data_IF_669820483653
#
_entry.id   IF_669820483653
#
_cell.length_a   1.000
_cell.length_b   1.000
_cell.length_c   1.000
_cell.angle_alpha   90.00
_cell.angle_beta   90.00
_cell.angle_gamma   90.00
#
_symmetry.space_group_name_H-M   'P 1'
#
loop_
_entity.id
_entity.type
_entity.pdbx_description
1 polymer ?
#
# COMPACT_ATOMS: atom_id res chain seq x y z
N UNK A 1 -8.01 19.27 -3.39
CA UNK A 1 -9.17 20.52 -4.04
C UNK A 1 -10.84 19.64 -4.23
N UNK A 2 -11.14 18.47 -4.35
CA UNK A 2 -12.39 17.31 -4.29
C UNK A 2 -12.43 17.11 -2.99
N UNK A 3 -12.32 16.59 -1.93
CA UNK A 3 -12.63 16.41 -0.67
C UNK A 3 -13.30 17.25 0.06
N UNK A 4 -14.45 16.33 0.70
CA UNK A 4 -15.48 17.33 1.41
C UNK A 4 -14.54 17.92 2.48
N UNK A 5 -15.24 18.94 3.08
CA UNK A 5 -14.95 19.68 4.67
C UNK A 5 -15.39 20.37 5.07
N UNK A 6 -14.99 20.17 6.56
CA UNK A 6 -15.79 20.46 7.63
C UNK A 6 -15.83 21.82 7.71
N UNK A 7 -16.77 22.86 8.39
CA UNK A 7 -17.39 23.84 8.78
C UNK A 7 -15.83 24.68 8.88
N UNK A 8 -14.92 24.11 9.15
CA UNK A 8 -13.47 25.07 9.94
C UNK A 8 -12.52 24.55 8.07
N UNK A 9 -12.61 23.97 7.11
CA UNK A 9 -11.87 23.98 5.99
C UNK A 9 -11.33 22.67 6.05
N UNK A 10 -11.18 22.03 6.73
CA UNK A 10 -10.44 20.71 7.03
C UNK A 10 -11.08 19.47 6.64
N UNK A 11 -10.36 18.65 5.96
CA UNK A 11 -10.43 17.29 5.60
C UNK A 11 -10.39 16.66 6.75
N UNK A 12 -11.62 15.86 6.67
CA UNK A 12 -11.42 14.78 8.28
C UNK A 12 -11.37 13.56 7.86
N UNK A 13 -10.42 12.76 8.81
CA UNK A 13 -10.29 11.46 8.89
C UNK A 13 -10.01 10.75 9.98
N UNK A 14 -10.25 9.38 9.73
CA UNK A 14 -10.34 8.51 11.47
C UNK A 14 -9.40 7.47 11.16
N UNK A 15 -8.53 7.05 11.49
CA UNK A 15 -6.94 6.38 11.31
C UNK A 15 -7.43 5.32 12.60
N UNK A 16 -7.08 4.13 12.65
CA UNK A 16 -6.43 3.34 13.79
C UNK A 16 -5.55 3.42 14.17
N UNK A 17 -4.46 3.34 15.43
CA UNK A 17 -3.58 3.57 15.63
C UNK A 17 -3.29 2.38 16.65
N UNK A 18 -1.62 1.90 16.80
CA UNK A 18 -1.19 0.72 17.21
C UNK A 18 0.03 1.33 18.00
N UNK A 19 0.30 1.26 19.41
CA UNK A 19 1.70 0.91 19.82
C UNK A 19 1.94 0.25 21.02
N UNK A 20 3.15 0.30 21.11
CA UNK A 20 3.82 -0.56 22.21
C UNK A 20 4.89 0.42 22.41
N UNK A 21 5.30 0.71 23.94
CA UNK A 21 6.02 1.62 24.63
C UNK A 21 6.90 0.93 25.75
N UNK A 22 8.16 1.20 25.98
CA UNK A 22 8.74 1.06 27.61
C UNK A 22 7.35 1.44 28.74
N UNK A 23 7.11 0.30 29.50
CA UNK A 23 6.75 0.68 30.86
C UNK A 23 6.91 1.91 31.48
N UNK A 24 8.38 1.82 32.08
CA UNK A 24 9.62 2.44 32.47
C UNK A 24 10.10 3.92 31.44
N UNK A 25 9.61 4.75 31.65
CA UNK A 25 9.81 5.77 30.64
C UNK A 25 11.56 5.95 30.71
N UNK A 26 12.44 5.24 32.09
CA UNK A 26 13.95 5.37 31.93
C UNK A 26 14.37 4.02 31.20
N UNK A 27 13.56 2.89 30.61
CA UNK A 27 14.25 2.10 29.57
C UNK A 27 14.35 2.38 28.32
N UNK A 28 13.33 3.61 27.70
CA UNK A 28 13.18 3.95 26.77
C UNK A 28 14.78 4.25 25.63
N UNK A 29 14.77 4.32 24.70
CA UNK A 29 16.09 5.02 23.95
C UNK A 29 15.71 5.98 23.54
N UNK A 30 14.52 6.50 23.37
CA UNK A 30 14.00 7.52 22.54
C UNK A 30 14.26 6.92 21.03
N UNK A 31 14.02 5.80 20.55
CA UNK A 31 13.87 5.89 19.36
C UNK A 31 12.61 4.81 18.99
N UNK A 32 11.89 5.62 17.94
CA UNK A 32 10.65 4.58 17.31
C UNK A 32 10.74 4.03 16.14
N UNK A 33 10.34 2.65 15.72
CA UNK A 33 10.33 1.87 14.72
C UNK A 33 8.44 2.28 14.38
N UNK A 34 8.63 2.70 13.28
CA UNK A 34 7.29 2.41 12.78
C UNK A 34 7.11 1.84 11.57
N UNK A 35 5.91 1.28 11.67
CA UNK A 35 5.63 -0.30 10.80
C UNK A 35 4.91 0.47 10.00
N UNK A 36 4.92 0.49 9.06
CA UNK A 36 3.86 0.85 7.70
C UNK A 36 2.93 -0.62 7.61
N UNK A 37 1.60 -0.43 8.13
CA UNK A 37 0.86 -1.73 8.04
C UNK A 37 0.66 -1.95 6.24
N UNK A 38 0.57 -3.44 6.33
CA UNK A 38 0.12 -3.70 5.02
C UNK A 38 -1.14 -4.21 5.05
N UNK A 39 -1.81 -3.46 4.05
CA UNK A 39 -3.51 -4.20 3.98
C UNK A 39 -3.99 -3.81 5.52
N UNK A 40 -3.32 -3.40 6.52
CA UNK A 40 -3.85 -3.28 7.85
C UNK A 40 -3.07 -4.25 8.64
N UNK A 41 -2.61 -5.13 8.07
CA UNK A 41 -1.95 -6.21 8.85
C UNK A 41 -0.72 -5.34 9.88
N UNK A 42 -0.03 -5.66 11.37
CA UNK A 42 0.62 -5.53 11.98
C UNK A 42 1.46 -6.77 11.98
N UNK A 43 2.65 -6.45 11.20
CA UNK A 43 3.74 -7.41 11.52
C UNK A 43 5.08 -7.15 11.92
N UNK A 44 4.70 -5.98 12.28
CA UNK A 44 6.03 -5.39 13.29
C UNK A 44 6.99 -6.78 14.13
N UNK A 45 6.17 -7.42 14.78
CA UNK A 45 6.60 -8.58 15.81
C UNK A 45 7.25 -9.33 15.13
N UNK A 46 6.51 -10.18 14.20
CA UNK A 46 6.45 -10.89 13.51
C UNK A 46 8.09 -10.58 12.26
N UNK A 47 8.36 -9.43 12.22
CA UNK A 47 9.34 -8.90 11.36
C UNK A 47 10.71 -8.77 12.08
N UNK A 48 10.34 -8.43 13.17
CA UNK A 48 11.98 -7.97 14.07
C UNK A 48 11.90 -8.97 15.16
N UNK A 49 11.11 -9.65 15.80
CA UNK A 49 11.61 -10.46 16.86
C UNK A 49 11.12 -11.44 17.08
N UNK A 50 11.31 -12.05 16.00
CA UNK A 50 10.69 -13.99 15.39
C UNK A 50 9.49 -14.15 15.61
N UNK A 51 8.42 -13.34 16.22
CA UNK A 51 7.16 -13.53 16.75
C UNK A 51 6.33 -14.40 15.88
N UNK A 52 5.63 -14.96 16.18
CA UNK A 52 3.96 -15.74 15.63
C UNK A 52 3.43 -14.32 15.03
N UNK A 53 3.09 -14.45 13.48
CA UNK A 53 1.88 -13.51 13.37
C UNK A 53 1.12 -13.11 14.08
N UNK A 54 0.29 -11.95 14.31
CA UNK A 54 -0.69 -11.59 15.02
C UNK A 54 -0.94 -9.82 14.61
N UNK A 55 -2.17 -9.63 14.45
CA UNK A 55 -2.95 -8.51 14.55
C UNK A 55 -3.28 -7.69 15.83
N UNK A 56 -3.03 -8.67 17.09
CA UNK A 56 -3.73 -8.31 18.16
C UNK A 56 -2.91 -9.36 19.57
N UNK A 57 -1.57 -8.68 19.35
CA UNK A 57 -0.52 -9.72 19.99
C UNK A 57 -0.78 -9.98 21.63
N UNK A 58 -1.50 -10.90 22.40
CA UNK A 58 -1.42 -11.03 23.89
C UNK A 58 -0.60 -12.25 24.70
N UNK A 59 0.09 -13.25 23.79
CA UNK A 59 0.70 -14.39 24.01
C UNK A 59 2.23 -14.13 24.23
N UNK A 60 2.81 -15.17 24.46
CA UNK A 60 4.43 -14.38 24.45
C UNK A 60 4.86 -14.73 23.40
N UNK A 61 4.65 -15.77 22.39
CA UNK A 61 4.96 -16.39 21.18
C UNK A 61 4.58 -15.20 20.10
N UNK A 62 3.73 -14.35 20.44
CA UNK A 62 2.99 -13.11 19.74
C UNK A 62 3.95 -12.20 19.52
N UNK A 63 4.76 -12.61 20.93
CA UNK A 63 5.99 -11.19 20.99
C UNK A 63 7.06 -11.45 20.56
N UNK A 64 7.45 -12.88 20.63
CA UNK A 64 8.50 -13.29 20.08
C UNK A 64 9.68 -13.57 21.41
N UNK A 65 10.81 -13.11 20.52
CA UNK A 65 12.30 -13.04 21.36
C UNK A 65 12.09 -11.78 22.05
N UNK A 66 11.51 -10.64 21.95
CA UNK A 66 11.23 -9.30 22.59
C UNK A 66 12.47 -8.35 22.10
N UNK A 67 13.25 -8.72 21.09
CA UNK A 67 14.26 -7.89 20.15
C UNK A 67 14.13 -6.26 20.62
N UNK A 68 12.87 -5.73 19.67
CA UNK A 68 12.55 -4.35 19.99
C UNK A 68 12.59 -3.78 21.38
N UNK A 69 12.21 -4.78 22.24
CA UNK A 69 11.88 -4.29 23.63
C UNK A 69 12.87 -4.41 24.85
N UNK A 70 13.77 -5.32 24.00
CA UNK A 70 15.32 -5.31 24.70
C UNK A 70 15.99 -3.97 24.44
N UNK A 71 15.60 -3.49 23.01
CA UNK A 71 16.80 -2.36 22.87
C UNK A 71 15.95 -0.98 22.96
N UNK A 72 14.51 -1.61 23.80
CA UNK A 72 13.55 0.52 24.63
C UNK A 72 13.17 0.89 22.90
N UNK A 73 12.77 0.17 22.20
CA UNK A 73 12.05 0.77 20.66
C UNK A 73 10.71 1.05 21.55
N UNK A 74 10.20 2.29 20.68
CA UNK A 74 8.66 2.79 20.76
C UNK A 74 8.55 2.01 19.72
N UNK A 75 6.93 0.94 19.37
CA UNK A 75 7.16 0.44 18.07
C UNK A 75 5.47 1.17 17.84
N UNK A 76 5.81 1.52 16.61
CA UNK A 76 4.21 2.21 16.27
C UNK A 76 3.60 1.80 14.54
N UNK A 77 2.33 2.27 14.57
CA UNK A 77 1.72 2.17 13.26
C UNK A 77 0.40 2.74 13.43
N UNK A 78 -0.22 3.14 12.23
CA UNK A 78 -0.67 3.98 11.76
C UNK A 78 -1.41 3.43 10.75
N UNK A 79 -2.92 3.53 10.61
CA UNK A 79 -3.71 2.99 9.65
C UNK A 79 -3.47 3.78 8.28
N UNK A 80 -3.37 3.69 6.88
CA UNK A 80 -2.98 4.56 5.93
C UNK A 80 -4.23 3.94 4.49
N UNK A 81 -4.55 3.20 4.52
CA UNK A 81 -5.65 2.51 3.74
C UNK A 81 -7.27 2.57 4.36
N UNK A 82 -7.71 3.37 3.16
CA UNK A 82 -9.24 3.14 3.19
C UNK A 82 -9.68 2.09 2.20
N UNK A 83 -9.19 1.61 1.53
CA UNK A 83 -9.43 0.19 0.95
C UNK A 83 -9.27 -1.18 1.35
N UNK A 84 -9.24 -0.87 2.82
CA UNK A 84 -8.83 -2.60 3.45
C UNK A 84 -10.40 -2.34 3.91
N UNK A 85 -10.60 -4.17 3.92
CA UNK A 85 -11.89 -4.05 4.66
C UNK A 85 -11.96 -4.20 6.08
N UNK A 86 -13.21 -3.89 6.89
CA UNK A 86 -13.28 -3.70 8.22
C UNK A 86 -12.52 -5.10 9.45
N UNK A 87 -13.36 -6.21 8.40
CA UNK A 87 -13.07 -7.10 9.25
C UNK A 87 -12.89 -8.13 8.26
N UNK A 88 -11.67 -9.11 8.17
CA UNK A 88 -11.96 -10.07 7.21
C UNK A 88 -11.44 -11.67 8.45
N UNK A 89 -12.88 -12.89 8.22
CA UNK A 89 -12.61 -13.72 8.44
C UNK A 89 -11.11 -14.33 9.26
N UNK A 90 -10.51 -14.27 8.25
CA UNK A 90 -9.19 -15.06 8.55
C UNK A 90 -8.23 -14.28 8.99
N UNK A 91 -8.58 -13.06 9.02
CA UNK A 91 -7.67 -11.77 9.77
C UNK A 91 -8.11 -10.84 10.11
N UNK A 92 -8.70 -10.68 11.80
CA UNK A 92 -9.43 -10.05 12.47
C UNK A 92 -8.17 -8.86 12.92
N UNK A 93 -8.99 -7.76 13.25
CA UNK A 93 -8.23 -6.36 13.70
C UNK A 93 -7.47 -6.30 12.95
N UNK A 94 -7.87 -6.04 11.41
CA UNK A 94 -7.07 -5.43 10.96
C UNK A 94 -7.17 -3.61 10.81
N UNK A 95 -6.14 -2.80 11.04
CA UNK A 95 -5.99 -1.46 10.86
C UNK A 95 -6.49 -0.54 9.74
N UNK A 96 -7.67 -0.08 9.96
CA UNK A 96 -8.10 0.73 8.78
C UNK A 96 -8.53 2.61 8.46
N UNK A 97 -8.10 2.83 7.62
CA UNK A 97 -8.47 4.36 7.35
C UNK A 97 -10.15 4.41 7.19
N UNK A 98 -10.55 5.11 7.87
CA UNK A 98 -11.91 5.79 7.37
C UNK A 98 -11.92 7.03 6.88
N UNK A 99 -12.08 7.13 4.97
CA UNK A 99 -11.32 8.90 4.93
C UNK A 99 -13.05 9.02 4.09
N UNK A 100 -13.19 10.23 3.98
CA UNK A 100 -13.87 11.08 3.15
C UNK A 100 -14.29 10.52 2.03
N UNK A 101 -15.53 10.17 1.63
CA UNK A 101 -15.55 9.58 0.01
C UNK A 101 -15.79 11.14 -0.85
N UNK A 102 -15.86 11.40 -1.91
CA UNK A 102 -15.84 12.20 -2.67
C UNK A 102 -16.99 11.87 -4.05
N UNK A 103 -18.38 12.66 -3.79
CA UNK A 103 -19.52 12.91 -5.31
C UNK A 103 -18.80 12.37 -6.45
N UNK A 104 -18.34 11.15 -6.92
CA UNK A 104 -17.92 11.17 -8.43
C UNK A 104 -18.27 9.72 -8.83
N UNK A 105 -18.38 9.37 -10.22
CA UNK A 105 -18.30 8.44 -10.51
C UNK A 105 -17.22 7.93 -11.55
N UNK A 106 -17.03 7.01 -12.01
CA UNK A 106 -15.77 7.01 -13.14
C UNK A 106 -15.69 4.98 -13.37
N UNK A 107 -15.37 4.74 -14.63
CA UNK A 107 -14.57 3.41 -14.48
C UNK A 107 -14.00 2.60 -13.53
N UNK A 108 -14.44 1.30 -13.11
CA UNK A 108 -13.20 0.82 -12.63
C UNK A 108 -13.06 -0.65 -13.44
N UNK A 109 -12.09 -1.61 -13.20
CA UNK A 109 -11.84 -2.85 -13.84
C UNK A 109 -11.52 -4.01 -12.76
N UNK A 110 -11.97 -4.89 -12.74
CA UNK A 110 -11.94 -6.09 -11.58
C UNK A 110 -11.86 -7.18 -12.58
N UNK A 111 -10.05 -7.51 -12.43
CA UNK A 111 -9.81 -8.79 -12.89
C UNK A 111 -10.17 -10.02 -12.24
N UNK A 112 -10.68 -11.51 -12.42
CA UNK A 112 -11.42 -12.42 -12.07
C UNK A 112 -10.42 -13.33 -12.50
N UNK A 113 -9.64 -14.26 -11.75
CA UNK A 113 -9.18 -15.63 -11.96
C UNK A 113 -9.64 -16.39 -10.59
N UNK A 114 -9.49 -17.14 -11.26
CA UNK A 114 -10.15 -18.39 -10.01
C UNK A 114 -9.39 -19.89 -9.89
N UNK A 115 -9.19 -20.47 -8.80
CA UNK A 115 -8.41 -21.80 -8.74
C UNK A 115 -9.56 -23.23 -8.94
N UNK A 116 -10.40 -22.33 -8.80
CA UNK A 116 -11.84 -23.88 -9.23
C UNK A 116 -13.21 -23.37 -9.62
N UNK A 117 -13.49 -23.97 -10.37
CA UNK A 117 -14.79 -24.07 -10.83
C UNK A 117 -16.20 -22.69 -9.47
N UNK A 118 -16.36 -21.74 -10.36
CA UNK A 118 -17.35 -21.40 -9.25
C UNK A 118 -18.65 -20.24 -10.32
N UNK A 119 -19.56 -20.36 -9.44
CA UNK A 119 -20.24 -19.49 -10.36
C UNK A 119 -20.93 -17.80 -9.58
N UNK A 120 -20.14 -18.11 -8.19
CA UNK A 120 -20.29 -16.21 -7.74
C UNK A 120 -19.26 -16.09 -7.06
N UNK A 121 -18.48 -15.42 -7.60
CA UNK A 121 -17.50 -14.32 -7.20
C UNK A 121 -17.22 -12.83 -6.73
N UNK A 122 -16.97 -12.70 -5.34
CA UNK A 122 -16.59 -11.24 -4.53
C UNK A 122 -16.31 -10.42 -5.70
N UNK A 123 -16.69 -9.56 -5.64
CA UNK A 123 -15.93 -8.01 -6.44
C UNK A 123 -14.45 -7.62 -5.65
N UNK A 124 -14.66 -7.77 -4.17
CA UNK A 124 -13.60 -7.34 -3.23
C UNK A 124 -13.04 -8.92 -3.13
N UNK A 125 -11.95 -8.84 -2.10
CA UNK A 125 -10.84 -9.84 -2.07
C UNK A 125 -11.15 -10.06 -0.33
N UNK A 126 -10.25 -10.68 0.59
CA UNK A 126 -10.14 -10.87 1.95
C UNK A 126 -9.03 -9.48 2.42
N UNK A 127 -8.20 -8.90 0.95
CA UNK A 127 -7.39 -7.68 1.19
C UNK A 127 -8.29 -5.77 0.39
N UNK A 128 -9.16 -6.11 -0.32
CA UNK A 128 -9.49 -5.38 -0.80
C UNK A 128 -11.30 -5.17 -0.48
N UNK A 129 -11.70 -4.15 -0.26
CA UNK A 129 -13.04 -3.56 -0.25
C UNK A 129 -13.18 -2.51 -1.42
N UNK A 130 -14.56 -3.39 -2.23
CA UNK A 130 -14.62 -2.53 -3.20
C UNK A 130 -15.41 -1.81 -3.69
N UNK A 131 -15.16 -0.99 -4.66
CA UNK A 131 -16.16 -0.16 -5.14
C UNK A 131 -17.55 -0.30 -5.24
N UNK A 132 -18.75 0.00 -4.90
CA UNK A 132 -19.90 -0.18 -5.06
C UNK A 132 -20.29 0.37 -6.75
N UNK A 133 -21.41 -0.41 -7.20
CA UNK A 133 -21.77 -0.25 -8.32
C UNK A 133 -22.59 1.48 -8.52
N UNK A 134 -22.23 2.54 -9.53
CA UNK A 134 -23.18 3.31 -9.61
C UNK A 134 -24.68 3.28 -9.75
N UNK A 135 -25.36 3.90 -9.25
CA UNK A 135 -26.95 4.22 -9.37
C UNK A 135 -27.01 3.72 -10.66
N UNK A 136 -27.99 3.02 -11.68
CA UNK A 136 -28.45 3.02 -12.62
C UNK A 136 -27.09 2.57 -13.86
N UNK A 137 -26.27 2.49 -13.54
CA UNK A 137 -25.28 2.15 -14.28
C UNK A 137 -24.69 0.57 -14.35
N UNK A 138 -25.54 -0.47 -13.90
CA UNK A 138 -25.72 -2.03 -13.82
C UNK A 138 -25.56 -2.27 -15.01
N UNK A 139 -26.33 -2.04 -15.88
CA UNK A 139 -26.87 -2.15 -17.44
C UNK A 139 -25.48 -2.10 -18.08
N UNK A 140 -24.66 -1.17 -18.08
CA UNK A 140 -23.90 -0.65 -18.87
C UNK A 140 -22.43 -1.63 -18.53
N UNK A 141 -22.39 -1.90 -17.45
CA UNK A 141 -21.47 -3.18 -16.92
C UNK A 141 -21.02 -4.58 -18.20
N UNK A 142 -19.72 -4.26 -18.22
CA UNK A 142 -19.47 -5.65 -19.24
C UNK A 142 -18.48 -6.62 -18.72
N UNK A 143 -19.07 -7.81 -18.39
CA UNK A 143 -18.39 -9.17 -18.74
C UNK A 143 -17.27 -9.33 -19.36
N UNK A 144 -15.83 -9.41 -19.75
CA UNK A 144 -15.26 -10.40 -20.62
C UNK A 144 -14.42 -11.36 -20.31
N UNK A 145 -13.83 -12.56 -21.16
CA UNK A 145 -13.33 -14.07 -21.00
C UNK A 145 -12.15 -13.62 -21.57
N UNK A 146 -11.12 -13.88 -21.39
CA UNK A 146 -9.57 -14.31 -21.95
C UNK A 146 -8.88 -16.02 -21.97
N UNK A 147 -8.05 -16.20 -22.50
CA UNK A 147 -7.16 -17.43 -22.12
C UNK A 147 -5.49 -17.08 -21.57
N UNK A 148 -5.53 -15.82 -22.46
CA UNK A 148 -3.81 -15.37 -21.61
C UNK A 148 -4.21 -13.36 -21.43
N UNK A 149 -3.29 -13.21 -20.69
CA UNK A 149 -3.15 -11.65 -20.77
C UNK A 149 -3.23 -10.69 -21.85
N UNK A 150 -2.89 -11.38 -23.02
CA UNK A 150 -2.42 -10.42 -24.63
C UNK A 150 -3.50 -10.91 -25.47
N UNK A 151 -4.35 -11.93 -24.95
CA UNK A 151 -5.48 -12.28 -26.19
C UNK A 151 -6.15 -11.19 -26.33
N UNK A 152 -7.19 -11.08 -27.33
CA UNK A 152 -8.31 -10.31 -27.37
C UNK A 152 -9.43 -10.94 -26.59
N UNK A 153 -9.96 -9.83 -25.60
CA UNK A 153 -11.08 -10.96 -24.86
C UNK A 153 -12.33 -10.86 -25.43
N UNK A 154 -13.08 -11.94 -25.54
CA UNK A 154 -14.55 -11.87 -25.89
C UNK A 154 -15.38 -11.54 -24.52
N UNK A 155 -16.16 -10.74 -25.30
CA UNK A 155 -17.74 -10.39 -24.22
C UNK A 155 -18.59 -11.48 -23.91
N UNK A 156 -19.02 -11.24 -22.37
CA UNK A 156 -19.94 -12.47 -22.10
C UNK A 156 -21.05 -11.60 -22.12
N UNK A 157 -22.46 -12.20 -23.30
CA UNK A 157 -23.67 -11.56 -22.96
C UNK A 157 -24.18 -10.90 -21.52
N UNK A 158 -24.82 -9.58 -22.15
CA UNK A 158 -25.02 -9.27 -20.36
C UNK A 158 -25.73 -9.70 -19.73
N UNK A 159 -27.00 -10.56 -20.72
CA UNK A 159 -27.98 -11.66 -19.73
C UNK A 159 -27.55 -12.81 -18.99
N UNK A 160 -26.40 -13.20 -19.38
CA UNK A 160 -25.65 -14.56 -18.81
C UNK A 160 -25.03 -14.22 -17.08
N UNK A 161 -25.22 -13.24 -17.07
CA UNK A 161 -24.07 -12.56 -15.39
C UNK A 161 -25.15 -11.67 -14.89
N UNK A 162 -25.00 -11.12 -13.45
CA UNK A 162 -25.59 -9.92 -12.98
C UNK A 162 -24.86 -9.73 -11.70
N UNK A 163 -25.11 -8.34 -11.14
CA UNK A 163 -24.84 -8.15 -10.06
C UNK A 163 -25.62 -9.26 -8.34
N UNK A 164 -24.72 -9.50 -7.85
CA UNK A 164 -25.50 -9.94 -6.45
C UNK A 164 -24.55 -9.48 -4.96
N UNK A 165 -25.03 -10.37 -3.79
CA UNK A 165 -24.09 -9.94 -2.69
C UNK A 165 -23.88 -11.54 -2.27
N UNK A 166 -23.19 -11.73 -1.82
CA UNK A 166 -22.49 -13.04 -1.10
C UNK A 166 -23.86 -13.31 0.19
N UNK A 167 -23.77 -13.77 1.15
CA UNK A 167 -24.22 -14.02 2.13
C UNK A 167 -23.73 -13.39 3.32
N UNK A 168 -22.69 -12.94 3.69
CA UNK A 168 -22.00 -11.74 4.25
C UNK A 168 -22.57 -10.33 3.69
N UNK A 169 -23.10 -10.16 2.62
CA UNK A 169 -23.75 -8.32 2.10
C UNK A 169 -22.21 -8.18 1.35
N UNK A 170 -20.87 -8.94 1.35
CA UNK A 170 -20.22 -8.27 0.27
C UNK A 170 -20.63 -8.58 -0.88
N UNK A 171 -20.77 -6.99 -2.05
CA UNK A 171 -21.04 -7.30 -3.31
C UNK A 171 -19.68 -8.44 -3.91
N UNK A 172 -21.05 -9.06 -4.93
CA UNK A 172 -20.47 -9.79 -5.42
C UNK A 172 -20.77 -9.92 -7.21
N UNK A 173 -20.48 -10.78 -8.50
CA UNK A 173 -21.04 -11.11 -9.53
C UNK A 173 -21.20 -12.49 -9.71
N UNK A 174 -22.56 -12.76 -10.14
CA UNK A 174 -23.02 -14.21 -10.42
C UNK A 174 -22.67 -14.11 -12.01
N UNK A 175 -21.99 -15.38 -12.68
CA UNK A 175 -22.20 -16.16 -13.65
C UNK A 175 -22.97 -17.78 -13.95
N UNK A 176 -23.61 -17.47 -14.45
CA UNK A 176 -24.53 -18.87 -14.59
C UNK A 176 -23.74 -20.26 -14.86
N UNK A 177 -22.92 -19.48 -16.47
CA UNK A 177 -21.63 -20.52 -16.74
C UNK A 177 -20.58 -21.16 -16.40
N UNK A 178 -20.48 -19.96 -15.31
CA UNK A 178 -19.40 -20.66 -13.95
C UNK A 178 -18.00 -19.40 -14.36
N UNK A 179 -17.26 -19.41 -13.89
CA UNK A 179 -15.98 -19.16 -14.00
C UNK A 179 -14.86 -19.99 -13.91
N UNK A 180 -14.12 -20.37 -14.73
CA UNK A 180 -13.41 -21.45 -15.02
C UNK A 180 -11.89 -21.00 -14.53
N UNK A 181 -11.07 -22.29 -13.88
CA UNK A 181 -9.38 -21.96 -13.90
C UNK A 181 -8.89 -21.77 -15.14
N UNK A 182 -7.88 -21.22 -15.16
CA UNK A 182 -6.99 -20.98 -16.70
C UNK A 182 -7.68 -19.84 -17.07
N UNK A 183 -8.68 -19.35 -17.00
CA UNK A 183 -9.41 -18.38 -18.14
C UNK A 183 -9.02 -16.75 -16.82
N UNK A 184 -9.25 -15.84 -18.01
CA UNK A 184 -8.95 -14.63 -17.21
C UNK A 184 -10.08 -13.56 -17.20
N UNK A 185 -10.95 -13.57 -16.56
CA UNK A 185 -12.09 -12.93 -16.63
C UNK A 185 -12.37 -11.37 -16.22
N UNK A 186 -13.01 -10.23 -16.85
CA UNK A 186 -12.72 -8.93 -16.75
C UNK A 186 -14.37 -8.21 -16.23
N UNK A 187 -14.11 -7.83 -15.32
CA UNK A 187 -15.85 -7.08 -15.15
C UNK A 187 -15.30 -5.55 -15.21
N UNK A 188 -15.66 -5.02 -16.02
CA UNK A 188 -15.94 -3.20 -16.57
C UNK A 188 -17.16 -2.61 -15.63
N UNK A 189 -17.11 -1.53 -14.85
CA UNK A 189 -18.44 -0.87 -14.35
C UNK A 189 -17.87 0.14 -14.23
N UNK A 190 -19.14 1.52 -13.73
CA UNK A 190 -18.91 2.78 -13.18
C UNK A 190 -19.15 2.64 -11.92
N UNK A 191 -17.35 2.74 -10.98
CA UNK A 191 -18.38 3.03 -9.69
C UNK A 191 -18.70 3.81 -8.96
N UNK A 192 -18.84 4.51 -7.82
CA UNK A 192 -19.42 5.59 -7.27
C UNK A 192 -18.33 6.24 -5.47
N UNK A 193 -18.43 7.10 -5.42
CA UNK A 193 -18.05 7.71 -3.98
C UNK A 193 -16.42 7.20 -3.26
N UNK A 194 -15.37 7.17 -4.73
CA UNK A 194 -13.95 6.87 -4.69
C UNK A 194 -13.63 7.86 -3.42
N UNK A 195 -13.29 7.11 -2.12
CA UNK A 195 -12.51 7.64 -0.88
C UNK A 195 -11.00 8.35 -1.33
N UNK A 196 -10.65 9.68 -0.72
CA UNK A 196 -9.96 10.12 -0.48
C UNK A 196 -8.57 9.39 -0.23
N UNK A 197 -7.98 8.70 -0.75
CA UNK A 197 -7.07 7.61 -0.09
C UNK A 197 -5.94 8.72 0.05
N UNK A 198 -5.36 9.24 -0.64
CA UNK A 198 -4.02 9.52 -0.37
C UNK A 198 -3.78 10.42 1.44
N UNK A 199 -5.32 10.80 1.96
CA UNK A 199 -5.16 11.79 3.59
C UNK A 199 -4.42 10.49 4.39
N UNK A 200 -4.08 9.34 3.94
CA UNK A 200 -3.39 7.96 5.02
C UNK A 200 -1.51 8.44 5.02
N UNK A 201 -1.75 9.45 4.08
CA UNK A 201 0.09 9.72 4.18
C UNK A 201 0.10 11.28 4.87
N UNK A 202 -0.81 11.84 4.86
CA UNK A 202 -1.16 13.13 6.14
C UNK A 202 -1.33 12.63 7.19
N UNK A 203 -2.31 11.68 7.82
CA UNK A 203 -2.16 10.92 9.09
C UNK A 203 -1.04 9.93 9.13
N UNK A 204 -0.09 9.38 8.45
CA UNK A 204 0.70 9.00 8.82
C UNK A 204 2.46 10.18 9.17
N UNK A 205 2.00 11.34 8.96
CA UNK A 205 3.10 12.55 8.83
C UNK A 205 2.85 13.13 10.15
N UNK A 206 1.22 13.25 10.65
CA UNK A 206 0.82 13.86 11.25
C UNK A 206 1.25 13.07 12.67
N UNK A 207 0.92 11.78 13.01
CA UNK A 207 1.28 10.93 13.72
C UNK A 207 2.41 10.54 13.88
N UNK A 208 3.54 10.84 13.31
CA UNK A 208 4.95 10.66 13.60
C UNK A 208 5.18 12.19 14.27
N UNK A 209 4.86 12.79 13.63
CA UNK A 209 5.46 14.33 14.19
C UNK A 209 4.88 14.59 15.50
N UNK A 210 3.58 14.24 15.70
CA UNK A 210 2.86 14.25 17.06
C UNK A 210 4.11 13.29 17.88
N UNK A 211 4.43 11.80 17.86
CA UNK A 211 5.11 10.97 18.63
C UNK A 211 6.20 11.59 19.12
N UNK A 212 7.13 12.74 18.10
CA UNK A 212 8.73 13.29 18.11
C UNK A 212 8.14 14.36 19.13
N UNK A 213 7.56 15.28 18.94
CA UNK A 213 6.85 17.06 19.27
C UNK A 213 6.24 16.79 20.53
N UNK A 214 5.72 15.42 21.39
CA UNK A 214 5.13 15.30 23.21
C UNK A 214 6.14 14.97 23.81
N UNK A 215 6.74 15.56 24.43
CA UNK A 215 7.49 15.41 25.59
C UNK A 215 6.89 13.27 26.39
N UNK A 216 5.69 13.71 26.30
CA UNK A 216 4.92 12.32 26.86
C UNK A 216 5.29 11.22 26.33
N UNK A 217 5.83 11.10 25.35
CA UNK A 217 6.17 10.13 24.14
C UNK A 217 7.94 9.73 24.37
N UNK A 218 8.49 10.74 24.41
CA UNK A 218 10.31 10.44 24.87
C UNK A 218 10.85 9.96 23.21
N UNK A 219 10.23 10.38 22.35
CA UNK A 219 10.69 9.87 20.66
C UNK A 219 12.07 11.15 20.70
N UNK A 220 12.72 10.75 19.87
CA UNK A 220 13.90 11.71 19.83
C UNK A 220 14.42 11.10 17.72
N UNK A 221 14.19 10.15 17.84
CA UNK A 221 14.30 9.68 16.26
C UNK A 221 13.06 8.80 16.00
N UNK A 222 12.54 8.62 14.74
CA UNK A 222 11.74 8.01 13.71
C UNK A 222 12.04 7.13 12.82
N UNK A 223 12.01 5.74 12.92
CA UNK A 223 12.46 4.99 11.86
C UNK A 223 11.13 4.04 11.21
N UNK A 224 10.87 3.96 9.68
CA UNK A 224 9.65 4.16 9.13
C UNK A 224 10.32 2.34 8.36
N UNK A 225 9.73 1.59 8.41
CA UNK A 225 10.00 0.21 7.64
C UNK A 225 8.50 -0.06 6.87
N UNK A 226 8.34 -0.26 5.82
CA UNK A 226 7.69 -0.95 4.72
C UNK A 226 8.17 -1.57 3.64
N UNK A 227 7.29 -3.16 3.81
CA UNK A 227 7.46 -4.14 3.14
C UNK A 227 6.61 -4.24 1.82
N UNK A 228 7.28 -4.66 0.73
CA UNK A 228 6.16 -4.18 -0.64
C UNK A 228 5.10 -3.03 -1.25
N UNK A 229 3.85 -3.22 -0.75
CA UNK A 229 3.08 -2.69 -1.07
C UNK A 229 3.53 -1.34 0.19
N UNK A 230 3.97 -1.60 0.86
CA UNK A 230 4.02 -0.62 2.25
C UNK A 230 5.64 -0.11 2.42
N UNK A 231 6.47 -0.83 1.91
CA UNK A 231 7.48 0.01 1.18
C UNK A 231 7.43 1.00 -0.05
N UNK A 232 6.51 0.82 -0.88
CA UNK A 232 5.81 1.90 -1.97
C UNK A 232 5.21 2.50 -1.60
N UNK A 233 4.68 2.68 -0.67
CA UNK A 233 3.99 3.86 0.24
C UNK A 233 4.87 4.38 0.41
N UNK A 234 6.23 4.21 1.28
CA UNK A 234 7.07 4.97 2.18
C UNK A 234 7.95 5.38 0.86
N UNK A 235 8.08 5.36 -0.54
CA UNK A 235 8.44 5.54 -1.79
C UNK A 235 7.46 6.89 -2.48
N UNK A 236 5.84 6.75 -2.37
CA UNK A 236 5.18 7.69 -2.42
C UNK A 236 5.03 8.93 -1.72
N UNK A 237 5.62 8.42 -0.03
CA UNK A 237 5.46 9.61 1.12
C UNK A 237 6.43 10.44 0.81
N UNK A 238 7.84 9.71 0.33
CA UNK A 238 9.37 10.94 0.10
C UNK A 238 8.63 11.20 -0.98
N UNK A 239 8.10 11.32 -1.99
CA UNK A 239 8.01 11.79 -3.22
C UNK A 239 6.96 13.03 -3.26
N UNK A 240 6.11 12.61 -2.46
CA UNK A 240 5.13 13.43 -1.77
C UNK A 240 5.16 14.86 -1.33
N UNK A 241 6.58 14.77 -0.49
CA UNK A 241 7.27 15.70 0.66
C UNK A 241 6.70 15.23 2.07
N UNK A 242 6.40 14.49 2.15
CA UNK A 242 5.23 14.05 3.48
C UNK A 242 6.62 13.67 4.58
N UNK A 243 7.25 13.90 4.29
CA UNK A 243 8.60 13.88 5.16
C UNK A 243 9.12 15.14 6.06
N UNK A 244 8.03 15.91 5.17
CA UNK A 244 7.83 17.53 6.06
C UNK A 244 6.86 17.62 7.18
N UNK A 245 7.01 18.10 8.28
CA UNK A 245 5.93 17.92 8.99
C UNK A 245 4.88 19.77 8.63
N UNK A 246 4.17 19.74 9.27
CA UNK A 246 3.23 20.86 9.30
C UNK A 246 4.37 21.76 9.59
N UNK A 247 5.01 21.56 10.88
CA UNK A 247 5.86 22.75 11.44
C UNK A 247 7.52 22.61 10.69
N UNK A 248 7.14 22.12 9.50
CA UNK A 248 8.72 22.00 8.82
C UNK A 248 9.32 21.48 9.18
N UNK A 249 9.44 20.62 10.31
CA UNK A 249 10.79 19.45 11.21
C UNK A 249 10.56 18.05 10.29
N UNK A 250 11.27 17.80 10.17
CA UNK A 250 11.43 15.93 9.65
C UNK A 250 10.83 15.04 10.75
N UNK A 251 9.92 14.13 9.28
CA UNK A 251 8.94 13.25 10.18
C UNK A 251 9.89 11.80 10.64
N UNK A 252 10.52 11.38 9.55
CA UNK A 252 11.42 10.17 9.38
C UNK A 252 13.02 10.49 9.60
N UNK A 253 13.58 10.41 10.23
CA UNK A 253 15.25 10.12 10.70
C UNK A 253 15.96 8.88 9.86
N UNK A 254 14.78 8.31 9.46
CA UNK A 254 15.70 6.66 8.31
C UNK A 254 14.32 5.95 8.12
N UNK A 255 14.72 5.29 6.62
CA UNK A 255 13.43 4.51 6.40
C UNK A 255 14.03 3.07 5.68
N UNK A 256 13.42 2.10 5.93
CA UNK A 256 13.72 1.11 5.28
C UNK A 256 12.82 0.61 4.26
N UNK A 257 12.93 0.83 2.77
CA UNK A 257 12.28 0.64 2.43
C UNK A 257 12.54 -1.24 1.36
N UNK A 258 11.51 -1.92 2.17
CA UNK A 258 11.78 -3.33 1.50
C UNK A 258 11.09 -4.43 0.63
N UNK A 259 11.34 -5.13 -0.21
CA UNK A 259 10.63 -5.58 -1.99
C UNK A 259 9.84 -4.65 -2.48
N UNK A 260 10.00 -3.38 -2.47
CA UNK A 260 9.18 -2.62 -2.98
C UNK A 260 9.22 -2.50 -4.59
N UNK A 261 10.49 -2.89 -5.37
CA UNK A 261 10.48 -2.16 -6.30
C UNK A 261 11.05 -0.99 -6.88
N UNK A 262 11.24 -0.55 -7.92
CA UNK A 262 11.28 0.86 -8.46
C UNK A 262 10.03 1.74 -8.35
N UNK A 263 8.95 1.22 -8.63
CA UNK A 263 7.84 2.11 -9.02
C UNK A 263 7.06 2.48 -7.27
N UNK A 264 6.76 3.68 -7.60
CA UNK A 264 5.54 4.21 -6.55
C UNK A 264 4.54 3.41 -7.08
N UNK A 265 3.17 4.05 -6.03
CA UNK A 265 1.94 3.25 -5.99
C UNK A 265 0.57 3.85 -6.23
N UNK A 266 -0.13 3.64 -7.12
CA UNK A 266 -1.25 4.91 -6.99
C UNK A 266 -2.12 4.64 -5.99
N UNK A 267 -1.46 5.42 -4.61
CA UNK A 267 -1.76 5.17 -3.58
C UNK A 267 -3.05 6.53 -3.17
N UNK A 268 -3.15 7.45 -4.43
CA UNK A 268 -3.61 8.68 -4.64
C UNK A 268 -4.28 8.74 -5.96
N UNK A 269 -4.54 8.13 -6.18
CA UNK A 269 -5.65 7.94 -8.04
C UNK A 269 -7.27 7.69 -7.44
N UNK A 270 -8.01 8.58 -8.22
CA UNK A 270 -9.23 8.30 -7.82
C UNK A 270 -9.93 6.88 -8.70
N UNK A 271 -10.14 5.98 -7.93
CA UNK A 271 -10.62 4.71 -8.32
C UNK A 271 -9.45 3.55 -8.04
N UNK A 272 -8.37 4.00 -7.90
CA UNK A 272 -7.44 2.94 -7.87
C UNK A 272 -7.90 2.02 -6.60
N UNK A 273 -7.15 0.42 -6.89
CA UNK A 273 -7.65 -0.54 -5.75
C UNK A 273 -6.14 -0.88 -5.33
N UNK A 274 -5.32 0.04 -4.57
CA UNK A 274 -3.95 -0.99 -4.52
C UNK A 274 -3.90 -1.58 -3.65
N UNK A 275 -5.31 -2.21 -2.60
CA UNK A 275 -5.28 -3.21 -1.68
C UNK A 275 -5.61 -4.73 -2.40
N UNK A 276 -5.82 -4.32 -4.04
CA UNK A 276 -5.96 -5.78 -4.45
C UNK A 276 -4.61 -6.34 -4.99
N UNK A 277 -3.93 -5.22 -5.62
CA UNK A 277 -2.02 -6.20 -5.77
C UNK A 277 -1.33 -6.88 -5.68
N UNK A 278 -2.46 -7.67 -4.39
CA UNK A 278 -1.72 -8.71 -4.05
C UNK A 278 -1.11 -9.96 -5.35
N UNK A 279 -2.11 -9.93 -6.53
CA UNK A 279 -1.62 -10.68 -7.37
C UNK A 279 -1.68 -9.88 -8.41
N UNK A 280 -1.05 -10.28 -9.92
CA UNK A 280 -1.20 -9.98 -11.44
C UNK A 280 -2.25 -9.41 -11.56
N UNK A 281 -2.27 -8.09 -12.39
CA UNK A 281 -3.84 -7.44 -12.73
C UNK A 281 -2.99 -6.88 -14.17
N UNK A 282 -3.43 -7.32 -15.01
CA UNK A 282 -3.11 -6.54 -17.03
C UNK A 282 -4.56 -5.62 -16.97
N UNK A 283 -5.28 -5.40 -16.71
CA UNK A 283 -6.40 -4.37 -17.10
C UNK A 283 -6.74 -4.02 -15.83
N UNK A 284 -5.95 -2.85 -15.56
CA UNK A 284 -6.76 -1.28 -14.93
C UNK A 284 -6.56 -0.40 -15.26
N UNK A 285 -7.45 0.55 -14.67
CA UNK A 285 -7.22 1.83 -15.41
C UNK A 285 -6.55 3.07 -14.71
N UNK A 286 -5.59 2.92 -14.21
CA UNK A 286 -5.19 3.85 -12.99
C UNK A 286 -3.00 3.05 -13.07
N UNK A 287 -2.30 3.61 -13.36
CA UNK A 287 -1.12 3.52 -13.14
C UNK A 287 -0.71 2.33 -11.50
N UNK A 288 0.40 1.25 -11.99
CA UNK A 288 0.23 0.56 -11.22
C UNK A 288 1.75 0.83 -10.69
N UNK A 289 2.65 1.34 -11.13
CA UNK A 289 4.10 1.41 -11.16
C UNK A 289 4.87 3.21 -11.10
N UNK A 290 4.37 3.86 -10.69
CA UNK A 290 4.60 5.37 -11.12
C UNK A 290 6.02 5.47 -11.26
N UNK A 291 6.52 6.62 -12.26
CA UNK A 291 7.85 7.21 -12.19
C UNK A 291 8.00 8.65 -11.06
N UNK A 292 8.51 8.97 -10.59
CA UNK A 292 10.35 8.33 -10.16
C UNK A 292 10.89 6.96 -9.88
N UNK A 293 11.57 6.49 -10.65
CA UNK A 293 11.63 5.06 -10.02
C UNK A 293 13.23 5.34 -9.26
N UNK A 294 14.11 5.81 -9.21
CA UNK A 294 15.79 6.27 -8.51
C UNK A 294 14.88 7.56 -8.09
N UNK A 295 16.08 7.99 -6.68
CA UNK A 295 16.83 8.81 -5.83
C UNK A 295 16.96 9.92 -6.24
N UNK A 296 17.80 9.74 -7.58
CA UNK A 296 18.44 10.79 -8.54
C UNK A 296 16.94 10.93 -9.78
N UNK A 297 16.95 12.53 -9.99
CA UNK A 297 16.21 13.22 -11.15
C UNK A 297 16.63 12.78 -12.49
N UNK A 298 15.62 11.88 -13.10
CA UNK A 298 15.68 12.22 -14.58
C UNK A 298 14.29 12.43 -14.57
N UNK A 299 14.50 11.91 -16.57
CA UNK A 299 13.46 12.70 -17.28
C UNK A 299 12.61 11.55 -17.72
N UNK A 300 10.95 10.68 -17.59
CA UNK A 300 10.36 10.16 -18.61
C UNK A 300 10.53 10.26 -19.55
N UNK A 301 10.96 9.09 -20.61
CA UNK A 301 11.25 9.38 -22.62
C UNK A 301 9.48 9.35 -22.77
N UNK A 302 8.35 8.80 -21.64
CA UNK A 302 7.00 8.77 -22.43
C UNK A 302 6.48 9.43 -22.76
N UNK A 303 6.23 10.65 -21.24
CA UNK A 303 5.41 12.11 -21.25
C UNK A 303 6.39 13.03 -20.97
N UNK A 304 7.35 13.04 -20.57
CA UNK A 304 8.63 14.16 -20.46
C UNK A 304 8.48 14.56 -18.80
N UNK A 305 7.91 13.95 -18.29
CA UNK A 305 8.37 13.97 -16.57
C UNK A 305 9.72 13.79 -16.29
N UNK A 306 10.05 14.98 -15.08
CA UNK A 306 11.41 14.86 -14.87
C UNK A 306 11.03 15.10 -13.26
N UNK A 307 11.79 14.72 -12.37
CA UNK A 307 11.78 13.94 -11.02
C UNK A 307 12.55 12.77 -10.07
N UNK A 308 13.07 13.02 -9.59
CA UNK A 308 13.32 11.88 -8.40
C UNK A 308 12.88 11.57 -6.97
N UNK A 309 13.04 10.64 -6.69
CA UNK A 309 12.06 10.33 -5.49
C UNK A 309 12.59 11.13 -4.14
N UNK A 310 14.13 11.81 -3.99
CA UNK A 310 14.31 12.93 -3.05
C UNK A 310 14.18 14.17 -3.21
N UNK A 311 13.77 14.58 -5.00
CA UNK A 311 13.89 15.88 -4.84
C UNK A 311 13.03 16.73 -3.81
N UNK A 312 11.73 16.38 -3.39
CA UNK A 312 11.13 17.09 -1.86
C UNK A 312 11.81 17.40 -0.62
N UNK A 313 11.92 16.59 -0.34
CA UNK A 313 12.80 16.08 0.42
C UNK A 313 14.11 16.65 1.10
N UNK A 314 14.83 17.03 -0.29
CA UNK A 314 16.28 17.97 -0.61
C UNK A 314 15.90 19.25 -0.41
N UNK A 315 14.80 19.77 -1.40
CA UNK A 315 14.42 20.79 -1.59
C UNK A 315 14.27 21.77 0.12
N UNK A 316 13.35 20.86 0.91
CA UNK A 316 13.31 21.49 2.50
C UNK A 316 14.09 20.92 3.17
N UNK A 317 14.68 20.04 3.13
CA UNK A 317 15.97 19.61 3.94
C UNK A 317 15.67 18.47 4.97
N UNK A 318 14.76 17.66 4.72
CA UNK A 318 13.96 16.96 5.03
C UNK A 318 14.58 15.37 4.88
N UNK A 319 15.54 15.28 4.19
CA UNK A 319 15.89 13.95 3.78
C UNK A 319 16.13 13.02 4.73
N UNK A 320 15.60 11.66 4.96
CA UNK A 320 16.08 10.89 5.88
C UNK A 320 16.89 10.28 5.29
N UNK A 321 17.60 9.54 6.08
CA UNK A 321 18.45 8.01 5.70
C UNK A 321 17.83 6.77 5.16
N UNK A 322 18.31 6.54 4.07
CA UNK A 322 17.11 5.37 3.09
C UNK A 322 18.04 4.42 2.76
N UNK A 323 17.11 3.15 3.06
CA UNK A 323 18.14 1.64 2.55
C UNK A 323 16.79 1.47 1.96
N UNK A 324 17.02 0.84 0.64
CA UNK A 324 15.92 0.15 -0.50
C UNK A 324 16.77 -1.35 -0.87
N UNK A 325 15.90 -2.20 -0.05
CA UNK A 325 15.73 -4.03 0.05
C UNK A 325 15.30 -4.72 -0.59
N UNK A 326 16.00 -4.84 -2.22
CA UNK A 326 15.05 -5.74 -2.90
C UNK A 326 15.64 -7.01 -3.19
N UNK A 327 14.62 -8.20 -3.26
CA UNK A 327 14.76 -9.33 -3.86
C UNK A 327 15.13 -10.02 -4.99
N UNK A 328 15.31 -10.80 -5.80
CA UNK A 328 15.48 -11.17 -7.21
C UNK A 328 13.89 -11.05 -8.21
N UNK A 329 12.92 -11.48 -7.59
CA UNK A 329 11.68 -11.57 -7.32
C UNK A 329 11.44 -9.88 -7.68
N UNK A 330 11.56 -8.81 -7.30
CA UNK A 330 11.91 -7.09 -7.55
C UNK A 330 12.56 -7.01 -8.69
N UNK A 331 13.45 -7.79 -9.17
CA UNK A 331 14.36 -7.07 -10.25
C UNK A 331 13.54 -8.08 -11.34
N UNK A 332 13.04 -8.78 -11.60
CA UNK A 332 12.04 -9.40 -11.82
C UNK A 332 11.17 -8.89 -12.72
N UNK A 333 10.34 -8.65 -11.45
CA UNK A 333 8.70 -8.35 -11.59
C UNK A 333 8.25 -6.82 -11.50
N UNK A 334 9.16 -6.18 -10.59
CA UNK A 334 9.23 -4.68 -10.10
C UNK A 334 9.99 -4.06 -10.34
N UNK A 335 11.12 -4.02 -11.53
CA UNK A 335 11.33 -3.21 -12.43
C UNK A 335 12.78 -2.54 -11.28
N UNK A 336 13.08 -3.44 -10.37
CA UNK A 336 13.68 -3.03 -8.91
C UNK A 336 15.55 -2.76 -9.68
N UNK A 337 16.06 -2.74 -11.09
CA UNK A 337 16.89 -2.24 -11.00
C UNK A 337 16.87 -0.61 -11.58
N UNK A 338 15.76 -0.48 -11.65
CA UNK A 338 15.56 1.46 -12.37
C UNK A 338 15.46 2.08 -11.13
N UNK A 339 16.11 1.51 -9.32
CA UNK A 339 16.41 1.99 -8.47
C UNK A 339 17.63 2.47 -8.54
N UNK A 340 18.76 1.76 -9.47
CA UNK A 340 20.52 2.32 -9.74
C UNK A 340 20.73 2.60 -10.94
N UNK A 341 19.48 2.82 -12.22
CA UNK A 341 19.93 2.56 -13.56
C UNK A 341 18.74 3.46 -14.07
N UNK A 342 19.52 3.97 -15.33
CA UNK A 342 18.48 5.17 -15.73
C UNK A 342 16.62 4.50 -16.80
N UNK A 343 16.43 4.98 -16.97
CA UNK A 343 14.89 4.71 -17.64
C UNK A 343 15.07 4.25 -18.44
N UNK A 344 16.23 3.75 -19.12
CA UNK A 344 16.21 3.02 -20.58
C UNK A 344 17.25 2.03 -20.34
N UNK A 345 17.55 1.77 -19.05
CA UNK A 345 18.68 0.82 -18.21
C UNK A 345 19.75 0.73 -19.04
N UNK A 346 20.17 1.79 -19.56
CA UNK A 346 21.65 1.94 -20.54
C UNK A 346 22.93 2.03 -19.82
N UNK A 347 22.41 2.80 -18.42
CA UNK A 347 23.65 3.67 -17.49
C UNK A 347 23.25 3.50 -15.99
N UNK A 348 24.33 3.12 -15.05
CA UNK A 348 24.28 3.58 -13.55
C UNK A 348 24.35 4.71 -12.75
N UNK A 349 23.09 5.11 -12.24
CA UNK A 349 23.06 6.44 -11.54
C UNK A 349 23.64 6.11 -10.30
N UNK A 350 24.23 7.58 -10.17
CA UNK A 350 25.39 7.68 -8.57
C UNK A 350 24.04 7.61 -7.77
N UNK A 351 24.44 6.89 -7.01
CA UNK A 351 24.01 6.45 -5.49
C UNK A 351 24.16 7.83 -4.42
N UNK A 352 23.08 8.85 -3.83
CA UNK A 352 22.90 9.55 -3.32
C UNK A 352 23.72 9.30 -1.60
N UNK A 353 24.42 10.06 -0.73
CA UNK A 353 25.12 9.80 0.46
C UNK A 353 24.06 9.34 1.51
N UNK A 354 23.08 9.64 1.72
CA UNK A 354 22.00 9.23 2.13
C UNK A 354 21.12 7.68 2.09
N UNK A 355 21.23 7.19 0.69
CA UNK A 355 21.08 5.84 0.48
C UNK A 355 22.07 5.21 0.34
N UNK A 356 21.23 3.72 0.48
CA UNK A 356 21.68 1.95 0.02
C UNK A 356 20.77 1.48 -0.14
N UNK A 357 21.71 0.97 -1.66
CA UNK A 357 21.03 -0.35 -2.15
C UNK A 357 21.28 -1.33 -1.54
N UNK A 358 20.75 -2.45 -1.85
CA UNK A 358 20.80 -3.71 -1.12
C UNK A 358 20.02 -4.45 -2.18
N UNK A 359 20.63 -5.81 -2.85
CA UNK A 359 20.02 -7.21 -3.66
C UNK A 359 20.59 -7.93 -2.67
N UNK A 360 19.34 -8.80 -2.94
CA UNK A 360 19.58 -10.42 -2.29
C UNK A 360 19.15 -11.43 -3.07
N UNK A 361 20.13 -11.70 -4.18
CA UNK A 361 20.37 -12.80 -5.21
C UNK A 361 19.72 -13.66 -4.85
N UNK A 362 19.18 -14.36 -5.91
CA UNK A 362 18.34 -15.56 -5.73
C UNK A 362 17.47 -15.72 -4.28
N UNK A 363 16.59 -14.67 -4.29
CA UNK A 363 15.67 -14.79 -2.65
C UNK A 363 14.10 -14.48 -3.53
N UNK A 364 13.28 -14.83 -2.90
CA UNK A 364 11.52 -14.59 -3.07
C UNK A 364 11.37 -13.07 -2.33
N UNK A 365 10.10 -12.49 -2.91
CA UNK A 365 9.48 -11.60 -2.30
C UNK A 365 9.19 -11.89 -0.46
N UNK A 366 8.95 -12.40 -0.27
CA UNK A 366 8.76 -13.18 1.01
C UNK A 366 10.12 -13.63 1.36
N UNK A 367 10.74 -13.61 2.57
CA UNK A 367 11.22 -14.81 3.33
C UNK A 367 10.09 -15.83 4.19
N UNK A 368 9.93 -16.75 2.82
CA UNK A 368 9.31 -17.80 3.75
C UNK A 368 10.47 -18.38 5.11
N UNK A 369 9.59 -18.46 6.06
CA UNK A 369 10.52 -18.95 7.57
C UNK A 369 11.19 -19.85 7.20
N UNK A 370 12.59 -19.77 7.82
CA UNK A 370 13.65 -20.66 7.57
C UNK A 370 13.25 -21.71 8.18
N UNK A 371 13.29 -22.89 7.90
CA UNK A 371 12.89 -24.43 8.60
C UNK A 371 13.27 -24.32 10.25
#
# INVERSE_FOLDING_TARGET
>A
RWAPRSTQGLVECRADFWMLRPVQASKGSGHMLYYVVNRGRKGALSTFNLATASNRPETADEFGDGLLMEHGFTVAACAWQADVPPEAPDNPHLMTLDAPTIEAEGPISCEIVVDEPITVHSLGSRYHRPYEVAAGCAADAELSVRSRPYDAPELVARCAWSFTQLEDGRPAVEYAAGFEPGLIYNLVYTARQPAVMGIGMAATRDFVAHMKSDDQHQVDRAYGFGSSQSGRFLRQFLYEGFNESESGTRVFDGLQINVAGAGRGSFNHRFAQPSRHASAHFDVYYPTEEFPFADAPQQDGRDGLRGGLFDRALECGVLPKVFHVNSSTEYWNRGAALTHVDVAGERDLPTHDAARIYHFASTQHGADGLP
#
